data_IF_083991206304
#
_entry.id   IF_083991206304
#
_cell.length_a   1.000
_cell.length_b   1.000
_cell.length_c   1.000
_cell.angle_alpha   90.00
_cell.angle_beta   90.00
_cell.angle_gamma   90.00
#
_symmetry.space_group_name_H-M   'P 1'
#
loop_
_entity.id
_entity.type
_entity.pdbx_description
1 polymer ?
#
# COMPACT_ATOMS: atom_id res chain seq x y z
N UNK A 1 -13.18 -25.44 -4.39
CA UNK A 1 -12.53 -24.35 -5.26
C UNK A 1 -12.45 -22.70 -4.62
N UNK A 2 -13.30 -22.30 -4.43
CA UNK A 2 -14.00 -20.93 -4.11
C UNK A 2 -12.47 -20.44 -2.86
N UNK A 3 -12.76 -21.17 -1.95
CA UNK A 3 -11.27 -20.52 -1.04
C UNK A 3 -9.89 -20.67 -1.79
N UNK A 4 -10.06 -21.76 -2.30
CA UNK A 4 -8.07 -21.41 -3.01
C UNK A 4 -8.59 -19.88 -3.95
N UNK A 5 -9.51 -20.24 -4.77
CA UNK A 5 -9.53 -18.57 -5.98
C UNK A 5 -9.27 -17.45 -4.72
N UNK A 6 -9.68 -17.33 -3.66
CA UNK A 6 -9.70 -16.26 -2.67
C UNK A 6 -8.08 -15.87 -1.94
N UNK A 7 -7.64 -17.33 -1.96
CA UNK A 7 -6.32 -17.19 -1.05
C UNK A 7 -5.29 -16.17 -2.70
N UNK A 8 -5.81 -17.32 -3.83
CA UNK A 8 -4.59 -16.70 -4.50
C UNK A 8 -5.03 -15.11 -5.16
N UNK A 9 -5.95 -14.26 -5.03
CA UNK A 9 -6.45 -13.02 -5.46
C UNK A 9 -5.72 -12.30 -4.39
N UNK A 10 -5.59 -12.91 -2.69
CA UNK A 10 -5.68 -12.09 -1.86
C UNK A 10 -3.46 -11.68 -1.67
N UNK A 11 -2.93 -13.02 -2.64
CA UNK A 11 -1.51 -13.38 -2.28
C UNK A 11 -1.20 -12.20 -3.71
N UNK A 12 -2.10 -12.41 -4.98
CA UNK A 12 -1.54 -11.54 -6.24
C UNK A 12 -1.63 -10.10 -5.67
N UNK A 13 -3.44 -9.83 -4.71
CA UNK A 13 -3.22 -8.49 -4.09
C UNK A 13 -1.64 -7.53 -3.43
N UNK A 14 -1.66 -8.70 -2.58
CA UNK A 14 -0.53 -8.43 -1.62
C UNK A 14 0.99 -7.85 -2.26
N UNK A 15 1.28 -9.02 -3.37
CA UNK A 15 2.54 -9.05 -4.06
C UNK A 15 2.32 -7.66 -4.96
N UNK A 16 1.34 -7.11 -5.62
CA UNK A 16 1.68 -5.93 -6.39
C UNK A 16 1.55 -5.02 -5.40
N UNK A 17 0.79 -4.84 -4.38
CA UNK A 17 0.84 -4.00 -3.26
C UNK A 17 1.91 -3.56 -2.83
N UNK A 18 2.83 -4.56 -2.48
CA UNK A 18 4.33 -4.68 -2.22
C UNK A 18 5.32 -3.98 -3.03
N UNK A 19 4.80 -4.56 -4.05
CA UNK A 19 5.91 -4.24 -5.07
C UNK A 19 5.49 -2.90 -5.84
N UNK A 20 4.63 -2.28 -5.35
CA UNK A 20 4.21 -0.53 -5.78
C UNK A 20 5.04 0.24 -4.43
N UNK A 21 5.10 -0.31 -3.21
CA UNK A 21 6.33 0.55 -2.29
C UNK A 21 7.48 0.77 -2.68
N UNK A 22 8.33 0.28 -3.74
CA UNK A 22 9.50 1.04 -3.80
C UNK A 22 9.01 2.14 -4.59
N UNK A 23 8.38 2.11 -5.48
CA UNK A 23 8.20 2.89 -7.03
C UNK A 23 7.54 4.33 -6.16
N UNK A 24 6.64 4.16 -4.95
CA UNK A 24 6.24 5.39 -3.93
C UNK A 24 7.62 5.70 -3.37
N UNK A 25 8.14 4.73 -2.16
CA UNK A 25 9.24 5.55 -1.76
C UNK A 25 10.27 6.69 -3.14
N UNK A 26 10.71 6.11 -4.20
CA UNK A 26 11.23 6.98 -5.09
C UNK A 26 10.86 8.22 -5.29
N UNK A 27 9.33 8.16 -5.29
CA UNK A 27 8.35 9.48 -6.18
C UNK A 27 8.78 10.12 -5.08
N UNK A 28 8.38 9.80 -3.69
CA UNK A 28 8.43 11.01 -2.41
C UNK A 28 10.01 11.32 -2.85
N UNK A 29 11.33 10.37 -2.27
CA UNK A 29 12.72 10.59 -2.62
C UNK A 29 13.26 11.98 -3.97
N UNK A 30 12.55 12.14 -4.52
CA UNK A 30 12.20 12.88 -6.09
C UNK A 30 11.87 14.22 -6.25
N UNK A 31 11.13 14.10 -4.61
CA UNK A 31 11.01 15.40 -4.36
C UNK A 31 11.21 16.66 -4.06
N UNK A 32 11.47 17.92 -4.88
CA UNK A 32 12.53 19.00 -4.74
C UNK A 32 12.18 19.61 -3.08
N UNK A 33 13.69 19.01 -1.90
CA UNK A 33 13.44 19.71 -0.69
C UNK A 33 13.49 21.04 -0.92
N UNK A 34 13.89 21.71 -1.65
CA UNK A 34 14.66 23.24 -1.62
C UNK A 34 12.98 24.18 -1.94
N UNK A 35 12.58 23.45 -2.61
CA UNK A 35 10.83 24.04 -3.14
C UNK A 35 9.66 23.70 -2.31
N UNK A 36 9.81 22.36 -1.85
CA UNK A 36 8.45 21.68 -0.97
C UNK A 36 8.55 21.98 0.50
N UNK A 37 7.33 22.91 1.00
CA UNK A 37 7.12 23.13 1.95
C UNK A 37 7.05 21.88 2.76
N UNK A 38 7.94 22.39 4.37
CA UNK A 38 8.20 21.58 5.39
C UNK A 38 7.18 20.30 5.78
N UNK A 39 5.54 20.96 5.70
CA UNK A 39 4.45 19.93 5.45
C UNK A 39 4.13 18.98 4.72
N UNK A 40 4.37 19.41 3.65
CA UNK A 40 4.00 18.51 2.76
C UNK A 40 4.93 17.16 2.57
N UNK A 41 6.31 18.02 2.71
CA UNK A 41 7.57 16.98 2.71
C UNK A 41 7.27 16.03 3.94
N UNK A 42 7.21 16.35 5.04
CA UNK A 42 6.76 15.53 6.07
C UNK A 42 5.25 14.51 6.10
N UNK A 43 4.15 14.84 4.90
CA UNK A 43 3.26 14.13 4.79
C UNK A 43 3.69 12.68 3.75
N UNK A 44 4.52 13.32 2.74
CA UNK A 44 4.84 12.92 1.77
C UNK A 44 5.83 11.34 2.16
N UNK A 45 6.85 11.71 3.17
CA UNK A 45 7.62 10.76 4.18
C UNK A 45 6.43 9.69 4.91
N UNK A 46 5.55 10.12 4.98
CA UNK A 46 4.45 8.94 5.68
C UNK A 46 3.68 8.38 4.75
N UNK A 47 3.85 8.59 3.30
CA UNK A 47 2.75 8.04 2.51
C UNK A 47 3.28 6.67 2.30
N UNK A 48 4.50 6.01 2.19
CA UNK A 48 5.16 4.47 2.07
C UNK A 48 4.10 3.77 3.03
N UNK A 49 3.99 4.60 4.71
CA UNK A 49 3.71 3.66 5.41
C UNK A 49 1.66 3.65 5.50
N UNK A 50 1.58 4.87 5.16
CA UNK A 50 -0.10 4.72 5.18
C UNK A 50 -0.44 4.11 4.10
N UNK A 51 0.20 3.46 2.61
CA UNK A 51 0.11 2.70 2.03
C UNK A 51 -0.22 1.47 1.96
N UNK A 52 0.89 1.04 2.81
CA UNK A 52 1.19 -0.51 3.38
C UNK A 52 0.32 -0.86 4.47
N UNK A 53 -0.57 0.28 4.83
CA UNK A 53 -1.49 -0.35 6.24
C UNK A 53 -2.83 -0.16 5.53
N UNK A 54 -3.08 0.57 4.51
CA UNK A 54 -4.20 0.77 3.20
C UNK A 54 -4.28 -0.90 2.87
N UNK A 55 -3.23 -1.64 2.49
CA UNK A 55 -3.25 -2.78 1.87
C UNK A 55 -3.45 -3.94 2.60
N UNK A 56 -2.47 -4.12 4.02
CA UNK A 56 -3.03 -4.52 4.81
C UNK A 56 -4.70 -4.97 5.18
N UNK A 57 -5.13 -3.39 5.39
CA UNK A 57 -6.95 -3.66 5.85
C UNK A 57 -7.61 -3.86 4.83
N UNK A 58 -7.09 -3.60 3.30
CA UNK A 58 -7.96 -4.03 2.43
C UNK A 58 -7.73 -5.72 2.57
N UNK A 59 -6.86 -6.19 2.60
CA UNK A 59 -6.28 -7.75 2.36
C UNK A 59 -7.62 -8.68 3.62
N UNK A 60 -7.48 -8.08 4.82
CA UNK A 60 -8.43 -8.16 6.16
C UNK A 60 -9.77 -8.12 5.65
N UNK A 61 -9.78 -6.99 5.25
CA UNK A 61 -11.13 -6.91 5.03
C UNK A 61 -11.88 -7.56 4.02
N UNK A 62 -11.66 -7.58 3.14
CA UNK A 62 -11.73 -9.18 2.19
C UNK A 62 -11.64 -10.15 2.81
N UNK A 63 -10.91 -10.69 3.29
CA UNK A 63 -11.15 -11.86 3.84
C UNK A 63 -12.32 -12.39 4.92
N UNK A 64 -12.24 -10.92 5.70
CA UNK A 64 -13.76 -10.95 6.45
C UNK A 64 -15.05 -11.24 6.02
N UNK A 65 -15.13 -10.47 5.21
CA UNK A 65 -16.40 -10.58 4.13
C UNK A 65 -16.75 -11.70 3.54
N UNK A 66 -15.66 -13.18 3.49
CA UNK A 66 -16.25 -14.33 3.28
C UNK A 66 -16.88 -15.37 4.27
N UNK A 67 -16.13 -15.12 5.26
CA UNK A 67 -16.65 -16.19 6.54
C UNK A 67 -18.04 -15.55 7.14
N UNK A 68 -18.89 -14.55 6.66
CA UNK A 68 -20.48 -14.32 6.71
C UNK A 68 -20.81 -14.66 5.08
#
# INVERSE_FOLDING_TARGET
MAMVGVLIGIIIALVVGVSLVPVIVDQVNSLDTEVTPSSVLNLANLLPIIFIAVVIVGAVGFLSRQRT
#
